data_IF_805590858649
#
_entry.id   IF_805590858649
#
_cell.length_a   1.000
_cell.length_b   1.000
_cell.length_c   1.000
_cell.angle_alpha   90.00
_cell.angle_beta   90.00
_cell.angle_gamma   90.00
#
_symmetry.space_group_name_H-M   'P 1'
#
loop_
_entity.id
_entity.type
_entity.pdbx_description
1 polymer ?
#
# COMPACT_ATOMS: atom_id res chain seq x y z
N UNK A 1 19.94 36.79 -12.55
CA UNK A 1 18.09 36.78 -13.16
C UNK A 1 17.83 35.43 -13.37
N UNK A 2 16.84 34.89 -12.42
CA UNK A 2 15.96 35.13 -11.31
C UNK A 2 16.35 33.83 -10.41
N UNK A 3 15.96 33.99 -9.21
CA UNK A 3 15.44 34.40 -8.06
C UNK A 3 13.84 34.26 -8.12
N UNK A 4 13.35 33.33 -7.81
CA UNK A 4 11.78 33.03 -7.05
C UNK A 4 11.66 31.88 -6.38
N UNK A 5 12.01 30.95 -5.48
CA UNK A 5 11.57 30.51 -4.76
C UNK A 5 11.96 30.73 -2.92
N UNK A 6 11.45 31.61 -2.74
CA UNK A 6 11.55 32.20 -1.37
C UNK A 6 10.58 31.54 -0.33
N UNK A 7 11.15 30.84 0.60
CA UNK A 7 10.18 30.89 1.78
C UNK A 7 8.93 31.45 2.30
N UNK A 8 8.42 31.10 2.63
CA UNK A 8 7.35 31.40 3.75
C UNK A 8 7.14 30.23 4.49
N UNK A 9 8.01 30.48 5.85
CA UNK A 9 7.23 30.02 7.12
C UNK A 9 5.81 30.96 7.08
N UNK A 10 4.95 29.89 7.83
CA UNK A 10 4.04 30.32 9.14
C UNK A 10 3.92 29.64 10.09
N UNK A 11 4.60 30.02 11.02
CA UNK A 11 4.55 29.76 12.51
C UNK A 11 3.33 29.96 13.12
N UNK A 12 2.31 29.70 13.47
CA UNK A 12 1.55 29.97 14.31
C UNK A 12 0.94 28.89 14.96
N UNK A 13 1.71 28.20 15.66
CA UNK A 13 1.52 27.41 17.25
C UNK A 13 1.55 28.28 18.18
N UNK A 14 0.23 27.91 18.92
CA UNK A 14 0.54 28.64 20.37
C UNK A 14 -0.67 29.05 20.77
N UNK A 15 -1.88 28.13 21.13
CA UNK A 15 -2.49 27.43 22.28
C UNK A 15 -3.95 26.59 22.36
N UNK A 16 -3.58 25.61 22.64
CA UNK A 16 -3.88 24.55 23.43
C UNK A 16 -3.58 23.84 24.89
N UNK A 17 -5.07 23.78 25.90
CA UNK A 17 -5.09 24.30 27.84
C UNK A 17 -3.62 23.21 28.08
N UNK A 18 -3.34 23.58 29.02
CA UNK A 18 -2.81 22.25 29.86
C UNK A 18 -4.08 21.89 30.97
N UNK A 19 -3.44 20.19 31.08
CA UNK A 19 -3.88 19.62 32.08
C UNK A 19 -4.72 18.61 31.33
N UNK A 20 -4.21 17.07 31.75
CA UNK A 20 -4.54 16.22 31.44
C UNK A 20 -4.44 15.30 32.56
N UNK A 21 -4.90 14.63 33.80
CA UNK A 21 -4.50 13.50 34.65
C UNK A 21 -4.86 12.36 33.93
N UNK A 22 -4.23 11.09 33.69
CA UNK A 22 -4.53 9.86 34.26
C UNK A 22 -5.79 8.86 33.41
N UNK A 23 -5.36 8.47 32.44
CA UNK A 23 -5.32 6.69 32.18
C UNK A 23 -6.69 6.27 31.93
N UNK A 24 -7.41 5.73 30.81
CA UNK A 24 -8.20 5.22 30.49
C UNK A 24 -7.78 4.86 28.81
N UNK A 25 -7.47 3.21 28.59
CA UNK A 25 -8.04 2.35 28.31
C UNK A 25 -8.59 2.83 26.43
N UNK A 26 -8.24 3.56 25.70
CA UNK A 26 -8.55 4.03 24.64
C UNK A 26 -7.06 3.55 23.28
N UNK A 27 -7.99 2.35 22.72
CA UNK A 27 -7.19 1.65 21.40
C UNK A 27 -6.87 3.01 20.05
N UNK A 28 -7.58 3.52 20.03
CA UNK A 28 -7.55 4.46 19.35
C UNK A 28 -6.21 5.22 18.69
N UNK A 29 -5.28 5.32 20.77
CA UNK A 29 -4.33 6.35 20.89
C UNK A 29 -3.35 5.70 20.54
N UNK A 30 -3.02 4.22 19.84
CA UNK A 30 -2.37 3.51 19.29
C UNK A 30 -2.32 3.68 17.84
N UNK A 31 -2.66 3.97 17.26
CA UNK A 31 -2.80 4.35 15.56
C UNK A 31 -2.56 5.90 15.22
N UNK A 32 -1.90 6.58 15.94
CA UNK A 32 -1.90 8.57 15.51
C UNK A 32 -0.50 8.82 16.67
N UNK A 33 0.95 7.98 16.33
CA UNK A 33 1.83 9.05 16.79
C UNK A 33 2.20 10.25 15.81
N UNK A 34 2.30 11.08 15.65
CA UNK A 34 2.94 12.02 14.61
C UNK A 34 4.24 11.66 14.60
N UNK A 35 5.30 11.88 15.83
CA UNK A 35 6.34 11.19 15.89
C UNK A 35 7.00 10.08 15.08
N UNK A 36 6.06 8.51 15.34
CA UNK A 36 6.22 7.50 14.57
C UNK A 36 6.51 8.05 12.89
N UNK A 37 5.38 9.14 12.15
CA UNK A 37 5.60 9.51 11.29
C UNK A 37 6.67 10.17 10.77
N UNK A 38 7.40 10.92 11.73
CA UNK A 38 8.54 11.62 11.40
C UNK A 38 10.20 10.87 10.88
N UNK A 39 9.84 9.62 12.18
CA UNK A 39 10.96 8.70 12.08
C UNK A 39 11.19 7.81 10.82
N UNK A 40 9.28 7.14 10.42
CA UNK A 40 9.94 7.17 8.62
C UNK A 40 9.77 7.96 7.86
N UNK A 41 10.38 9.23 7.93
CA UNK A 41 10.98 9.81 6.90
C UNK A 41 12.56 10.39 7.29
N UNK A 42 12.85 9.55 7.86
CA UNK A 42 14.15 9.27 8.11
C UNK A 42 15.21 7.96 7.86
N UNK A 43 14.14 6.62 7.58
CA UNK A 43 14.58 5.80 7.94
C UNK A 43 14.32 4.26 6.47
N UNK A 44 14.29 5.13 5.49
CA UNK A 44 14.30 4.11 3.83
C UNK A 44 15.42 3.70 3.84
N UNK A 45 16.07 2.20 4.20
CA UNK A 45 17.33 1.75 3.61
C UNK A 45 17.57 1.36 2.32
N UNK A 46 18.46 2.24 1.93
CA UNK A 46 18.54 2.29 0.38
C UNK A 46 19.23 1.07 -0.15
N UNK A 47 18.13 0.11 -0.89
CA UNK A 47 19.22 -0.96 -1.76
C UNK A 47 18.81 -0.71 -3.09
N UNK A 48 20.21 -0.52 -3.39
CA UNK A 48 20.23 -0.36 -5.07
C UNK A 48 20.01 -1.50 -5.93
N UNK A 49 19.11 -1.87 -6.10
CA UNK A 49 18.45 -3.29 -6.65
C UNK A 49 18.46 -3.29 -8.27
N UNK A 50 19.64 -3.79 -8.78
CA UNK A 50 19.35 -3.60 -10.70
C UNK A 50 18.08 -5.05 -10.81
N UNK A 51 17.28 -4.77 -11.42
CA UNK A 51 15.76 -5.49 -11.51
C UNK A 51 15.86 -5.66 -12.96
N UNK A 52 16.03 -7.09 -13.43
CA UNK A 52 16.13 -7.92 -14.61
C UNK A 52 14.81 -8.64 -15.10
N UNK A 53 13.96 -8.02 -16.19
CA UNK A 53 12.79 -7.97 -15.92
C UNK A 53 12.73 -9.05 -18.17
N UNK A 54 11.59 -9.83 -17.52
CA UNK A 54 11.53 -10.27 -19.52
C UNK A 54 9.98 -10.12 -19.78
N UNK A 55 9.74 -9.15 -20.51
CA UNK A 55 8.95 -9.16 -20.95
C UNK A 55 8.07 -9.31 -22.15
N UNK A 56 7.13 -9.94 -22.13
CA UNK A 56 6.18 -11.06 -23.34
C UNK A 56 5.54 -9.94 -24.31
N UNK A 57 5.34 -10.50 -25.75
CA UNK A 57 4.80 -9.61 -26.19
C UNK A 57 3.48 -8.86 -25.70
N UNK A 58 3.28 -7.34 -25.96
CA UNK A 58 2.13 -7.13 -25.22
C UNK A 58 2.04 -6.32 -23.51
N UNK A 59 3.21 -6.72 -22.63
CA UNK A 59 3.20 -7.29 -21.79
C UNK A 59 3.75 -5.54 -21.01
N UNK A 60 3.40 -5.35 -20.12
CA UNK A 60 3.90 -4.11 -19.50
C UNK A 60 4.19 -4.16 -17.98
N UNK A 61 4.95 -3.20 -17.87
CA UNK A 61 5.26 -2.80 -16.40
C UNK A 61 5.38 -1.78 -15.69
N UNK A 62 4.94 -1.23 -14.74
CA UNK A 62 4.54 -0.33 -13.87
C UNK A 62 5.79 0.42 -12.99
N UNK A 63 6.33 1.50 -13.13
CA UNK A 63 7.19 2.03 -12.83
C UNK A 63 7.33 2.99 -11.91
N UNK A 64 6.75 3.04 -10.59
CA UNK A 64 5.99 4.59 -9.54
C UNK A 64 4.93 4.83 -10.65
N UNK A 65 4.85 6.19 -11.71
CA UNK A 65 3.91 6.61 -12.21
C UNK A 65 4.35 6.48 -13.94
N UNK A 66 5.46 5.78 -14.05
CA UNK A 66 5.28 5.64 -15.42
C UNK A 66 5.21 4.25 -16.04
N UNK A 67 4.45 4.19 -17.34
CA UNK A 67 3.89 2.55 -17.51
C UNK A 67 4.86 2.24 -18.98
N UNK A 68 5.85 1.21 -18.72
CA UNK A 68 6.33 0.37 -20.06
C UNK A 68 5.95 -0.45 -20.86
N UNK A 69 5.28 -0.66 -22.12
CA UNK A 69 4.66 -1.61 -22.59
C UNK A 69 5.60 -1.85 -23.98
N UNK A 70 5.36 -3.55 -23.97
CA UNK A 70 6.46 -3.68 -24.88
C UNK A 70 5.56 -3.72 -26.27
N UNK A 71 5.61 -3.00 -27.00
CA UNK A 71 4.60 -2.93 -28.28
C UNK A 71 5.30 -3.84 -29.14
N UNK A 72 5.94 -5.05 -29.33
CA UNK A 72 7.14 -5.55 -30.48
C UNK A 72 6.22 -7.10 -30.19
N UNK A 73 6.00 -7.95 -31.20
CA UNK A 73 5.36 -9.45 -30.98
C UNK A 73 6.32 -9.85 -30.90
N UNK A 74 7.81 -9.41 -30.11
CA UNK A 74 8.65 -10.21 -29.51
C UNK A 74 8.78 -10.26 -28.55
N UNK A 75 9.56 -10.96 -27.71
CA UNK A 75 9.93 -10.55 -26.01
C UNK A 75 11.13 -9.97 -25.80
N UNK A 76 11.20 -9.52 -25.03
CA UNK A 76 12.04 -8.29 -24.71
C UNK A 76 12.90 -8.14 -23.53
N UNK A 77 14.21 -8.50 -23.47
CA UNK A 77 14.70 -8.11 -22.15
C UNK A 77 14.93 -7.16 -21.48
N UNK A 78 14.28 -6.27 -20.35
CA UNK A 78 14.66 -5.00 -19.94
C UNK A 78 15.30 -5.22 -18.88
N UNK A 79 16.33 -4.27 -18.35
CA UNK A 79 17.12 -4.16 -17.09
C UNK A 79 16.95 -2.68 -17.00
N UNK A 80 16.30 -2.76 -15.44
CA UNK A 80 15.53 -1.42 -15.02
C UNK A 80 16.63 -1.19 -13.85
N UNK A 81 17.71 -0.39 -13.69
CA UNK A 81 18.49 0.20 -12.91
C UNK A 81 18.02 1.73 -11.90
N UNK A 82 17.04 1.30 -11.34
CA UNK A 82 16.36 2.66 -10.75
C UNK A 82 16.20 2.36 -9.06
N UNK A 83 15.90 3.30 -8.19
CA UNK A 83 15.55 3.19 -7.21
C UNK A 83 13.77 3.81 -7.05
N UNK A 84 13.09 3.40 -8.08
CA UNK A 84 11.67 3.78 -7.85
C UNK A 84 10.99 2.31 -7.65
N UNK A 85 9.93 1.93 -7.18
CA UNK A 85 9.61 1.19 -6.75
C UNK A 85 8.42 0.60 -7.99
N UNK A 86 8.64 -0.57 -8.34
CA UNK A 86 8.12 -1.18 -9.35
C UNK A 86 7.11 -2.55 -9.21
N UNK A 87 6.41 -2.54 -9.94
CA UNK A 87 5.39 -3.89 -10.28
C UNK A 87 5.26 -4.33 -11.72
N UNK A 88 4.98 -5.37 -12.02
CA UNK A 88 4.86 -6.20 -12.88
C UNK A 88 3.33 -6.04 -13.20
N UNK A 89 3.20 -6.49 -14.44
CA UNK A 89 1.33 -6.80 -14.72
C UNK A 89 0.66 -7.81 -13.85
N UNK A 90 1.86 -8.55 -13.91
CA UNK A 90 0.90 -9.90 -12.82
C UNK A 90 0.62 -9.75 -11.79
N UNK A 91 1.04 -8.80 -11.13
CA UNK A 91 1.28 -8.04 -9.50
C UNK A 91 -0.10 -7.53 -9.51
N UNK A 92 -0.36 -6.65 -10.36
CA UNK A 92 -1.38 -5.73 -10.58
C UNK A 92 -2.53 -6.09 -10.70
N UNK A 93 -3.39 -5.49 -9.89
CA UNK A 93 -4.88 -5.85 -9.59
C UNK A 93 -5.67 -4.13 -10.56
N UNK A 94 -6.51 -4.13 -11.76
CA UNK A 94 -7.09 -3.04 -12.04
C UNK A 94 -8.08 -2.74 -11.33
N UNK A 95 -8.61 -1.63 -10.73
CA UNK A 95 -9.40 -1.14 -10.10
C UNK A 95 -11.07 -1.44 -10.80
N UNK A 96 -11.36 -1.87 -11.71
CA UNK A 96 -12.26 -2.15 -12.51
C UNK A 96 -12.39 -3.63 -12.45
N UNK A 97 -11.61 -4.40 -12.07
CA UNK A 97 -11.41 -5.84 -11.77
C UNK A 97 -12.37 -6.31 -10.33
N UNK A 98 -11.91 -5.04 -9.79
CA UNK A 98 -11.82 -5.11 -7.80
C UNK A 98 -13.71 -4.98 -7.54
N UNK A 99 -13.73 -6.37 -7.55
CA UNK A 99 -14.92 -6.74 -6.91
C UNK A 99 -15.22 -6.81 -5.81
N UNK A 100 -14.77 -7.68 -4.68
CA UNK A 100 -14.80 -8.09 -3.85
C UNK A 100 -13.86 -7.03 -2.61
N UNK A 101 -13.87 -7.25 -1.40
CA UNK A 101 -13.54 -6.59 -0.31
C UNK A 101 -11.88 -6.85 -0.22
N UNK A 102 -11.32 -8.35 -0.63
CA UNK A 102 -10.12 -8.13 -0.35
C UNK A 102 -9.29 -7.45 -1.90
N UNK A 103 -10.28 -7.74 -2.93
CA UNK A 103 -9.84 -6.86 -4.31
C UNK A 103 -9.02 -5.43 -3.73
N UNK A 104 -10.23 -4.75 -3.34
CA UNK A 104 -10.54 -3.51 -3.30
C UNK A 104 -9.20 -3.39 -2.53
N UNK A 105 -9.18 -3.72 -0.73
CA UNK A 105 -7.70 -3.80 -0.14
C UNK A 105 -6.10 -3.79 -0.97
N UNK A 106 -6.14 -5.04 -2.01
CA UNK A 106 -5.33 -4.99 -2.70
C UNK A 106 -4.70 -3.77 -3.33
N UNK A 107 -5.91 -3.13 -4.27
CA UNK A 107 -5.88 -1.88 -5.20
C UNK A 107 -5.29 -0.93 -4.08
N UNK A 108 -5.87 -0.53 -2.99
CA UNK A 108 -5.24 0.41 -2.03
C UNK A 108 -3.47 0.37 -1.70
N UNK A 109 -2.98 -0.84 -1.34
CA UNK A 109 -2.15 -1.40 -1.14
C UNK A 109 -0.91 -1.10 -2.20
N UNK A 110 -1.44 -1.34 -3.55
CA UNK A 110 -0.83 -1.05 -4.66
C UNK A 110 -0.58 0.70 -4.88
N UNK A 111 -1.78 0.90 -4.18
CA UNK A 111 -1.73 2.56 -4.57
C UNK A 111 -0.73 2.97 -3.35
N UNK A 112 -0.68 2.67 -2.59
CA UNK A 112 0.53 2.89 -1.21
C UNK A 112 1.88 2.36 -1.94
N UNK A 113 2.22 1.72 -2.70
CA UNK A 113 3.36 1.07 -2.86
C UNK A 113 3.79 1.50 -4.20
N UNK A 114 3.06 2.36 -5.04
CA UNK A 114 3.84 3.34 -6.17
C UNK A 114 3.22 4.29 -5.51
N UNK A 115 2.78 4.74 -5.11
CA UNK A 115 2.93 5.85 -4.35
C UNK A 115 4.16 6.93 -3.60
N UNK A 116 4.56 8.14 -3.69
CA UNK A 116 5.89 8.77 -3.16
C UNK A 116 5.49 8.63 -1.49
N UNK A 117 4.59 9.29 -1.34
CA UNK A 117 4.15 9.26 -0.07
C UNK A 117 2.95 8.48 0.12
N UNK A 118 2.52 7.32 1.52
CA UNK A 118 1.77 6.41 1.24
C UNK A 118 0.72 6.92 2.47
N UNK A 119 1.01 7.77 3.12
CA UNK A 119 0.11 8.76 4.03
C UNK A 119 -1.25 8.55 3.87
N UNK A 120 -1.77 9.37 2.73
CA UNK A 120 -3.25 9.61 1.90
C UNK A 120 -3.84 8.39 1.85
N UNK A 121 -3.06 7.21 2.12
CA UNK A 121 -4.11 6.20 1.59
C UNK A 121 -4.54 5.11 3.04
N UNK A 122 -3.80 5.72 3.89
CA UNK A 122 -4.09 4.78 5.00
C UNK A 122 -5.47 5.14 5.87
N UNK A 123 -6.52 6.02 5.48
CA UNK A 123 -7.29 5.84 6.22
C UNK A 123 -8.18 5.28 5.16
N UNK A 124 -8.12 4.90 4.20
CA UNK A 124 -9.15 3.97 3.01
C UNK A 124 -8.67 2.61 3.30
N UNK A 125 -7.20 2.50 3.86
CA UNK A 125 -6.57 0.98 4.42
C UNK A 125 -7.22 0.48 5.80
N UNK A 126 -7.74 1.74 6.48
CA UNK A 126 -8.16 1.31 7.63
C UNK A 126 -9.60 1.29 7.71
N UNK A 127 -10.40 1.57 6.97
CA UNK A 127 -11.75 1.36 6.38
C UNK A 127 -12.03 0.27 6.02
N UNK A 128 -11.44 -0.04 4.73
CA UNK A 128 -11.56 -1.42 3.75
C UNK A 128 -11.07 -2.68 5.29
N UNK A 129 -10.22 -2.81 5.68
CA UNK A 129 -9.57 -3.53 7.15
C UNK A 129 -11.18 -3.66 8.25
N UNK A 130 -11.28 -2.60 8.75
CA UNK A 130 -12.87 -2.85 9.16
C UNK A 130 -13.68 -3.51 8.74
N UNK A 131 -13.99 -3.23 7.53
CA UNK A 131 -15.12 -3.63 6.56
C UNK A 131 -14.68 -5.22 6.34
N UNK A 132 -13.31 -5.73 6.22
CA UNK A 132 -12.98 -7.14 6.13
C UNK A 132 -13.03 -8.35 7.76
N UNK A 133 -12.38 -7.41 8.46
CA UNK A 133 -12.86 -8.13 9.85
C UNK A 133 -14.49 -8.13 10.64
N UNK A 134 -14.93 -7.16 10.15
CA UNK A 134 -16.61 -7.48 10.54
C UNK A 134 -17.57 -8.28 9.57
N UNK A 135 -16.74 -8.37 8.21
CA UNK A 135 -17.42 -9.62 7.47
C UNK A 135 -16.89 -10.90 7.61
N UNK A 136 -15.39 -11.28 7.76
CA UNK A 136 -14.84 -12.50 8.06
C UNK A 136 -14.11 -12.57 9.06
N UNK A 137 -14.23 -12.48 10.36
CA UNK A 137 -13.81 -12.31 11.68
C UNK A 137 -12.18 -12.84 11.73
N UNK A 138 -12.13 -14.43 10.94
CA UNK A 138 -10.82 -15.03 10.84
C UNK A 138 -9.78 -14.47 10.03
N UNK A 139 -10.14 -13.48 9.02
CA UNK A 139 -9.25 -12.88 8.66
C UNK A 139 -8.26 -11.38 9.10
N UNK A 140 -8.77 -11.50 10.53
CA UNK A 140 -8.57 -10.86 11.47
C UNK A 140 -6.80 -10.80 11.46
N UNK A 141 -6.01 -11.65 11.88
CA UNK A 141 -4.74 -12.06 12.46
C UNK A 141 -3.89 -11.05 10.89
N UNK A 142 -4.22 -11.79 10.10
CA UNK A 142 -3.34 -11.60 8.53
C UNK A 142 -3.71 -9.92 8.16
N UNK A 143 -4.94 -9.44 8.86
CA UNK A 143 -4.91 -7.98 8.62
C UNK A 143 -3.93 -7.13 9.42
N UNK A 144 -3.81 -7.91 11.00
CA UNK A 144 -2.69 -7.32 11.88
C UNK A 144 -1.69 -7.54 11.23
N UNK A 145 -1.36 -8.44 10.70
CA UNK A 145 -0.22 -8.62 9.78
C UNK A 145 0.56 -7.62 9.07
N UNK A 146 -0.48 -7.62 7.90
CA UNK A 146 -0.22 -6.61 7.08
C UNK A 146 0.05 -5.57 7.65
N UNK A 147 -1.17 -4.71 8.50
CA UNK A 147 -0.89 -3.37 9.01
C UNK A 147 0.47 -3.05 9.80
N UNK A 148 0.98 -3.91 10.39
CA UNK A 148 2.73 -4.43 11.13
C UNK A 148 3.24 -4.20 10.11
N UNK A 149 3.58 -4.59 8.48
CA UNK A 149 4.31 -4.17 7.81
C UNK A 149 4.22 -3.16 7.43
N UNK A 150 3.10 -2.37 7.13
CA UNK A 150 2.60 -1.40 7.02
C UNK A 150 3.49 -0.10 7.88
N UNK A 151 3.32 -0.54 8.82
CA UNK A 151 3.85 0.49 9.80
C UNK A 151 5.39 0.20 9.95
N UNK A 152 5.62 -0.74 9.52
CA UNK A 152 7.54 -1.31 9.26
C UNK A 152 7.99 -0.68 8.03
N UNK A 153 7.38 -0.03 6.92
CA UNK A 153 7.46 0.74 5.50
C UNK A 153 7.83 -0.69 4.86
N UNK A 154 7.35 -2.11 4.84
CA UNK A 154 7.33 -3.05 4.21
C UNK A 154 6.32 -3.21 3.47
N UNK A 155 5.82 -2.61 2.80
CA UNK A 155 4.63 -2.61 1.84
C UNK A 155 4.83 -3.63 0.94
N UNK A 156 5.97 -3.89 0.21
CA UNK A 156 5.92 -5.40 -0.22
C UNK A 156 5.49 -6.15 0.31
N UNK A 157 6.23 -6.72 1.14
CA UNK A 157 5.36 -7.86 2.48
C UNK A 157 3.75 -8.06 2.28
N UNK A 158 3.24 -6.74 2.97
CA UNK A 158 1.97 -6.24 2.96
C UNK A 158 1.12 -6.61 1.69
N UNK A 159 1.32 -5.99 0.16
CA UNK A 159 1.14 -6.61 -0.78
C UNK A 159 0.96 -7.90 -0.86
N UNK A 160 1.88 -8.83 -0.89
CA UNK A 160 2.07 -10.24 -0.65
C UNK A 160 0.65 -10.59 0.16
N UNK A 161 1.02 -10.10 1.13
CA UNK A 161 -0.33 -10.86 2.23
C UNK A 161 -1.70 -10.52 1.90
N UNK A 162 -2.22 -9.43 1.30
CA UNK A 162 -3.46 -8.85 0.88
C UNK A 162 -3.60 -10.10 -0.86
N UNK A 163 -2.59 -10.38 -1.14
CA UNK A 163 -2.58 -11.35 -2.42
C UNK A 163 -3.02 -12.81 -2.29
N UNK A 164 -2.56 -13.03 -0.83
CA UNK A 164 -3.09 -14.40 -0.10
C UNK A 164 -4.51 -14.27 0.56
N UNK A 165 -4.90 -13.17 1.26
CA UNK A 165 -6.37 -13.23 1.66
C UNK A 165 -7.43 -12.98 0.30
N UNK A 166 -6.70 -12.78 -0.58
CA UNK A 166 -7.72 -12.22 -2.14
C UNK A 166 -7.73 -14.27 -2.84
N UNK A 167 -7.06 -14.80 -2.38
CA UNK A 167 -6.69 -16.45 -2.99
C UNK A 167 -7.60 -16.93 -1.97
N UNK A 168 -7.50 -16.17 -0.57
CA UNK A 168 -8.69 -17.65 -0.08
C UNK A 168 -9.82 -17.10 0.50
N UNK A 169 -9.97 -15.78 -0.13
CA UNK A 169 -11.49 -15.17 -0.17
C UNK A 169 -12.01 -15.84 -1.48
N UNK A 170 -11.75 -16.00 -2.40
CA UNK A 170 -12.13 -16.77 -3.27
C UNK A 170 -12.11 -18.02 -3.95
N UNK A 171 -11.79 -18.87 -2.79
CA UNK A 171 -11.93 -19.97 -2.51
C UNK A 171 -13.11 -20.12 -1.63
N UNK A 172 -13.73 -19.21 -0.62
CA UNK A 172 -14.49 -19.24 0.01
C UNK A 172 -15.98 -19.20 -0.54
N UNK A 173 -15.59 -17.75 -1.63
CA UNK A 173 -16.57 -17.75 -2.54
C UNK A 173 -17.28 -19.13 -3.25
N UNK A 174 -15.85 -19.09 -3.70
CA UNK A 174 -16.26 -20.77 -4.45
C UNK A 174 -17.42 -21.68 -4.13
N UNK A 175 -16.90 -22.13 -2.95
CA UNK A 175 -17.29 -22.96 -2.19
C UNK A 175 -18.58 -22.67 -1.61
N UNK A 176 -19.10 -21.65 -1.45
CA UNK A 176 -20.11 -21.06 -1.01
C UNK A 176 -21.13 -21.11 -1.96
N UNK A 177 -20.93 -20.68 -3.55
CA UNK A 177 -21.51 -20.86 -4.95
C UNK A 177 -21.90 -22.87 -4.90
N UNK A 178 -21.08 -23.06 -4.06
CA UNK A 178 -21.46 -24.59 -4.32
C UNK A 178 -21.87 -25.36 -3.38
N UNK A 179 -21.96 -24.47 -2.73
CA UNK A 179 -22.83 -25.08 -1.90
C UNK A 179 -24.81 -24.41 -2.13
N UNK A 180 -24.69 -23.73 -2.51
CA UNK A 180 -26.07 -23.31 -2.73
C UNK A 180 -26.44 -23.41 -4.33
N UNK A 181 -25.71 -24.68 -5.22
CA UNK A 181 -26.12 -24.90 -6.47
C UNK A 181 -26.52 -26.56 -6.46
#
# INVERSE_FOLDING_TARGET
CCSCCADRNNDEAGRWPAGLPGGDGNLAALFYDPLTLLAQRLGGKETTMALKIELKANERVIIGEHAIVNASDRRIKLVVETKARILRQSEILPEHEAVTVCDRLQVVLQRMYLARDPAPHQADFLRIAGEIVAAVPRFGPRIAEISGHILAGELYPALKGARALREEEAKLLALARAATA
#
